data_IF_893233183363
#
_entry.id   IF_893233183363
#
_cell.length_a   1.000
_cell.length_b   1.000
_cell.length_c   1.000
_cell.angle_alpha   90.00
_cell.angle_beta   90.00
_cell.angle_gamma   90.00
#
_symmetry.space_group_name_H-M   'P 1'
#
loop_
_entity.id
_entity.type
_entity.pdbx_description
1 polymer ?
#
# COMPACT_ATOMS: atom_id res chain seq x y z
N UNK A 1 9.30 5.72 8.37
CA UNK A 1 8.00 5.76 7.70
C UNK A 1 8.39 6.60 6.28
N UNK A 2 9.47 7.64 6.86
CA UNK A 2 10.26 8.59 5.68
C UNK A 2 10.76 8.04 4.08
N UNK A 3 10.91 6.42 3.90
CA UNK A 3 11.48 6.27 2.72
C UNK A 3 10.47 5.15 1.93
N UNK A 4 9.31 4.86 3.00
CA UNK A 4 8.58 3.82 2.33
C UNK A 4 7.97 3.73 1.00
N UNK A 5 7.39 5.58 1.41
CA UNK A 5 6.91 5.83 -0.20
C UNK A 5 7.41 6.16 -1.28
N UNK A 6 8.75 6.52 -1.16
CA UNK A 6 9.73 6.56 -2.09
C UNK A 6 10.09 4.96 -2.89
N UNK A 7 10.19 3.80 -1.74
CA UNK A 7 10.58 2.66 -2.25
C UNK A 7 9.47 2.05 -3.01
N UNK A 8 8.34 2.36 -2.73
CA UNK A 8 7.13 1.98 -3.28
C UNK A 8 6.97 2.18 -4.78
N UNK A 9 7.05 3.57 -4.68
CA UNK A 9 7.02 4.31 -6.14
C UNK A 9 8.34 3.86 -7.12
N UNK A 10 9.11 3.65 -6.43
CA UNK A 10 10.52 3.43 -7.35
C UNK A 10 10.08 1.59 -7.82
N UNK A 11 9.45 1.08 -7.22
CA UNK A 11 9.44 -0.35 -7.46
C UNK A 11 7.87 -0.58 -8.23
N UNK A 12 7.06 0.25 -8.30
CA UNK A 12 5.97 0.59 -9.15
C UNK A 12 6.42 0.90 -10.25
N UNK A 13 7.33 2.12 -10.62
CA UNK A 13 7.67 2.37 -11.68
C UNK A 13 8.57 1.87 -12.52
N UNK A 14 9.10 0.42 -11.73
CA UNK A 14 10.27 0.25 -12.53
C UNK A 14 9.47 -1.16 -12.90
N UNK A 15 8.04 -1.54 -12.72
CA UNK A 15 7.19 -2.36 -12.98
C UNK A 15 6.52 -2.18 -13.85
N UNK A 16 6.09 -0.93 -14.06
CA UNK A 16 5.58 -0.34 -14.97
C UNK A 16 6.23 -0.01 -16.91
N UNK A 17 7.34 0.42 -16.06
CA UNK A 17 8.59 0.50 -17.84
C UNK A 17 8.75 -1.03 -18.24
N UNK A 18 8.54 -1.91 -17.31
CA UNK A 18 9.40 -3.33 -18.12
C UNK A 18 8.35 -4.03 -18.30
N UNK A 19 7.35 -3.90 -17.65
CA UNK A 19 6.12 -4.74 -17.85
C UNK A 19 4.91 -4.63 -18.48
N UNK A 20 4.38 -5.10 -19.56
CA UNK A 20 2.83 -4.81 -19.97
C UNK A 20 1.91 -5.84 -19.03
N UNK A 21 1.17 -4.89 -18.34
CA UNK A 21 0.29 -5.18 -17.40
C UNK A 21 -1.47 -4.96 -17.72
N UNK A 22 -1.51 -6.57 -18.02
CA UNK A 22 -3.31 -6.47 -18.69
C UNK A 22 -3.82 -7.08 -17.24
N UNK A 23 -4.75 -6.21 -16.97
CA UNK A 23 -6.05 -6.88 -16.29
C UNK A 23 -6.47 -7.84 -16.80
N UNK A 24 -6.86 -8.75 -15.36
CA UNK A 24 -7.04 -10.37 -15.67
C UNK A 24 -9.09 -10.29 -14.80
N UNK A 25 -8.88 -9.07 -14.30
CA UNK A 25 -10.59 -8.92 -14.22
C UNK A 25 -11.34 -7.67 -14.08
N UNK A 26 -12.19 -7.58 -14.37
CA UNK A 26 -13.01 -6.15 -14.44
C UNK A 26 -12.68 -5.68 -13.72
N UNK A 27 -13.06 -4.52 -13.28
CA UNK A 27 -12.29 -3.39 -12.55
C UNK A 27 -12.99 -3.12 -11.79
N UNK A 28 -14.83 -3.36 -12.06
CA UNK A 28 -16.19 -3.92 -11.27
C UNK A 28 -16.18 -4.84 -10.58
N UNK A 29 -15.73 -5.84 -10.91
CA UNK A 29 -15.32 -7.00 -9.81
C UNK A 29 -14.41 -7.25 -8.60
N UNK A 30 -13.44 -5.99 -8.69
CA UNK A 30 -12.22 -6.13 -7.73
C UNK A 30 -13.52 -5.63 -5.93
N UNK A 31 -13.66 -6.52 -5.70
CA UNK A 31 -13.51 -6.41 -4.10
C UNK A 31 -12.58 -5.60 -3.42
N UNK A 32 -12.94 -4.35 -3.08
CA UNK A 32 -11.41 -3.29 -2.11
C UNK A 32 -12.02 -4.28 -0.41
N UNK A 33 -11.48 -5.25 0.21
CA UNK A 33 -11.62 -5.11 1.71
C UNK A 33 -10.79 -4.15 2.44
N UNK A 34 -11.77 -3.99 3.43
CA UNK A 34 -12.08 -2.85 3.99
C UNK A 34 -10.98 -3.30 5.25
N UNK A 35 -9.72 -3.02 5.26
CA UNK A 35 -9.00 -3.68 6.61
C UNK A 35 -8.88 -2.45 7.58
N UNK A 36 -9.30 -2.28 8.72
CA UNK A 36 -9.72 -1.42 9.91
C UNK A 36 -8.71 -1.28 10.89
N UNK A 37 -8.03 -0.63 10.47
CA UNK A 37 -6.42 -0.14 10.85
C UNK A 37 -7.30 0.12 12.76
N UNK A 38 -6.70 -0.26 13.70
CA UNK A 38 -7.00 0.01 14.96
C UNK A 38 -5.68 0.73 15.53
N UNK A 39 -6.06 1.70 16.19
CA UNK A 39 -5.08 2.96 16.89
C UNK A 39 -5.76 2.84 18.08
N UNK A 40 -4.32 2.88 18.57
CA UNK A 40 -4.38 3.48 20.54
C UNK A 40 -5.89 4.20 20.91
N UNK A 41 -6.48 4.05 21.30
CA UNK A 41 -7.21 5.18 22.09
C UNK A 41 -6.53 5.70 22.89
N UNK A 42 -5.02 5.42 23.59
CA UNK A 42 -5.21 6.11 24.69
C UNK A 42 -3.23 6.38 24.53
N UNK A 43 -2.60 7.18 25.37
CA UNK A 43 -1.11 8.00 24.88
C UNK A 43 -0.60 6.34 25.54
N UNK A 44 0.61 5.92 24.41
CA UNK A 44 1.62 4.67 24.24
C UNK A 44 2.66 5.40 25.12
N UNK A 45 2.81 5.61 26.15
CA UNK A 45 3.70 6.04 27.63
C UNK A 45 4.94 5.21 26.99
N UNK A 46 6.16 5.65 25.82
CA UNK A 46 7.39 5.33 25.96
C UNK A 46 7.95 6.21 26.90
N UNK A 47 9.53 5.68 27.74
CA UNK A 47 10.44 5.99 27.82
C UNK A 47 11.71 5.37 27.31
N UNK A 48 12.19 6.81 27.11
CA UNK A 48 13.66 6.47 26.49
C UNK A 48 14.92 6.01 27.24
#
# INVERSE_FOLDING_TARGET
QKFAMLELKAVLAGILANFYLEPVDLAANVKILPDLVLRSAHKVHTKF
#
